data_IF_434148119050
#
_entry.id   IF_434148119050
#
_cell.length_a   1.000
_cell.length_b   1.000
_cell.length_c   1.000
_cell.angle_alpha   90.00
_cell.angle_beta   90.00
_cell.angle_gamma   90.00
#
_symmetry.space_group_name_H-M   'P 1'
#
loop_
_entity.id
_entity.type
_entity.pdbx_description
1 polymer ?
#
# COMPACT_ATOMS: atom_id res chain seq x y z
N UNK A 1 -48.28 -38.72 -18.24
CA UNK A 1 -47.33 -37.27 -17.74
C UNK A 1 -46.05 -37.86 -17.45
N UNK A 2 -45.46 -37.27 -17.93
CA UNK A 2 -43.86 -37.46 -17.15
C UNK A 2 -43.81 -35.49 -16.64
N UNK A 3 -43.30 -35.91 -15.29
CA UNK A 3 -43.34 -34.46 -14.45
C UNK A 3 -41.76 -34.41 -14.95
N UNK A 4 -42.08 -32.93 -15.41
CA UNK A 4 -40.60 -32.20 -15.76
C UNK A 4 -39.34 -31.91 -14.60
N UNK A 5 -38.69 -32.18 -14.83
CA UNK A 5 -37.82 -31.96 -13.83
C UNK A 5 -37.96 -30.48 -13.48
N UNK A 6 -37.67 -30.23 -12.11
CA UNK A 6 -37.03 -28.72 -11.50
C UNK A 6 -35.74 -28.10 -11.86
N UNK A 7 -36.35 -27.40 -12.76
CA UNK A 7 -35.20 -26.42 -13.25
C UNK A 7 -34.83 -25.40 -11.94
N UNK A 8 -33.24 -26.43 -11.26
CA UNK A 8 -32.75 -25.45 -10.38
C UNK A 8 -32.48 -24.20 -10.73
N UNK A 9 -32.53 -22.61 -9.92
CA UNK A 9 -32.72 -21.61 -10.16
C UNK A 9 -30.95 -21.64 -9.95
N UNK A 10 -30.17 -21.05 -11.38
CA UNK A 10 -29.19 -20.53 -11.08
C UNK A 10 -29.34 -19.35 -10.19
N UNK A 11 -29.06 -19.50 -8.73
CA UNK A 11 -28.96 -18.16 -8.05
C UNK A 11 -27.43 -17.39 -8.64
N UNK A 12 -27.94 -16.02 -8.75
CA UNK A 12 -27.04 -15.34 -9.26
C UNK A 12 -25.82 -14.96 -8.18
N UNK A 13 -24.37 -14.98 -8.31
CA UNK A 13 -23.52 -14.54 -7.07
C UNK A 13 -23.82 -12.80 -6.76
N UNK A 14 -24.16 -12.71 -5.73
CA UNK A 14 -24.18 -11.06 -4.99
C UNK A 14 -22.69 -10.76 -4.93
N UNK A 15 -22.43 -10.23 -6.14
CA UNK A 15 -21.32 -9.37 -6.40
C UNK A 15 -20.91 -8.17 -4.99
N UNK A 16 -19.33 -8.76 -4.70
CA UNK A 16 -18.95 -7.63 -3.35
C UNK A 16 -18.08 -7.07 -4.52
N UNK A 17 -18.18 -5.29 -4.34
CA UNK A 17 -16.62 -4.79 -4.67
C UNK A 17 -15.72 -5.01 -3.58
N UNK A 18 -14.89 -5.34 -4.25
CA UNK A 18 -13.52 -6.14 -2.86
C UNK A 18 -12.59 -4.66 -3.15
N UNK A 19 -11.06 -4.69 -2.46
CA UNK A 19 -10.52 -3.87 -3.04
C UNK A 19 -10.35 -3.43 -4.25
N UNK A 20 -10.14 -2.10 -4.10
CA UNK A 20 -9.64 -1.51 -5.46
C UNK A 20 -7.84 -1.54 -5.53
N UNK A 21 -7.21 -1.17 -6.71
CA UNK A 21 -6.21 -1.18 -6.93
C UNK A 21 -5.19 -0.65 -5.86
N UNK A 22 -3.85 -1.23 -5.13
CA UNK A 22 -3.43 -0.01 -4.46
C UNK A 22 -2.13 0.57 -5.29
N UNK A 23 -1.88 1.41 -5.07
CA UNK A 23 -0.46 2.14 -5.89
C UNK A 23 0.45 1.27 -5.43
N UNK A 24 0.73 0.45 -4.96
CA UNK A 24 1.82 -0.30 -3.90
C UNK A 24 2.86 -1.38 -4.57
N UNK A 25 3.84 -1.87 -4.31
CA UNK A 25 4.72 -2.57 -4.94
C UNK A 25 5.22 -3.50 -4.33
N UNK A 26 5.88 -4.62 -4.47
CA UNK A 26 6.57 -5.73 -3.55
C UNK A 26 7.75 -5.33 -2.86
N UNK A 27 8.09 -4.28 -2.73
CA UNK A 27 9.38 -3.41 -2.14
C UNK A 27 8.76 -2.34 -1.05
N UNK A 28 7.53 -2.04 -1.34
CA UNK A 28 7.26 -1.08 -0.40
C UNK A 28 7.18 -1.84 1.30
N UNK A 29 6.79 -1.13 2.38
CA UNK A 29 6.76 -1.07 3.96
C UNK A 29 5.62 -2.45 3.84
N UNK A 30 5.54 -2.99 5.63
CA UNK A 30 4.72 -3.91 5.25
C UNK A 30 3.89 -3.88 5.40
N UNK A 31 2.82 -2.44 5.57
CA UNK A 31 1.38 -2.44 5.32
C UNK A 31 1.11 -2.29 4.36
N UNK A 32 2.41 -1.85 2.85
CA UNK A 32 1.65 -1.97 1.77
C UNK A 32 2.31 -3.85 1.42
N UNK A 33 2.56 -4.30 1.62
CA UNK A 33 3.17 -5.63 1.37
C UNK A 33 1.50 -6.42 1.92
N UNK A 34 0.98 -6.12 2.62
CA UNK A 34 -0.45 -6.97 3.35
C UNK A 34 -1.59 -6.22 2.76
N UNK A 35 -1.75 -4.96 2.06
CA UNK A 35 -3.05 -5.03 0.87
C UNK A 35 -2.48 -5.42 0.02
N UNK A 36 -1.38 -5.86 -0.86
CA UNK A 36 -0.60 -6.68 -1.65
C UNK A 36 -1.38 -8.02 -1.57
N UNK A 37 -1.57 -8.62 -0.56
CA UNK A 37 -1.42 -9.92 -0.24
C UNK A 37 -3.01 -10.26 -0.31
N UNK A 38 -3.62 -9.00 0.21
CA UNK A 38 -5.35 -9.12 0.60
C UNK A 38 -5.93 -8.88 -1.38
N UNK A 39 -4.90 -7.95 -1.64
CA UNK A 39 -5.54 -8.09 -3.07
C UNK A 39 -4.87 -9.04 -4.11
N UNK A 40 -4.67 -9.68 -4.09
CA UNK A 40 -4.26 -11.02 -4.45
C UNK A 40 -4.62 -12.00 -4.09
N UNK A 41 -5.86 -12.25 -2.88
CA UNK A 41 -6.82 -13.20 -2.53
C UNK A 41 -5.60 -14.20 -1.81
N UNK A 42 -4.21 -13.89 -1.20
CA UNK A 42 -3.39 -14.61 -0.44
C UNK A 42 -3.70 -14.73 1.37
N UNK A 43 -4.90 -14.71 1.76
CA UNK A 43 -5.72 -14.58 3.02
C UNK A 43 -4.75 -15.22 4.02
N UNK A 44 -4.34 -16.61 4.09
CA UNK A 44 -3.47 -17.55 4.75
C UNK A 44 -1.81 -16.84 4.81
N UNK A 45 -0.99 -16.51 3.58
CA UNK A 45 -0.05 -15.56 3.88
C UNK A 45 -0.30 -14.19 4.55
N UNK A 46 -1.09 -13.69 4.22
CA UNK A 46 -1.44 -12.26 5.21
C UNK A 46 -1.96 -12.44 6.57
N UNK A 47 -2.47 -13.91 6.84
CA UNK A 47 -2.65 -13.91 8.28
C UNK A 47 -1.16 -14.47 9.18
N UNK A 48 -0.34 -14.99 8.34
CA UNK A 48 1.15 -15.40 8.92
C UNK A 48 1.76 -13.93 8.96
N UNK A 49 1.53 -12.80 8.15
CA UNK A 49 2.48 -11.84 8.56
C UNK A 49 2.28 -11.00 9.43
N UNK A 50 1.34 -11.03 10.25
CA UNK A 50 0.58 -9.84 11.13
C UNK A 50 1.32 -10.17 12.55
N UNK A 51 1.99 -10.91 12.58
CA UNK A 51 3.16 -11.11 14.23
C UNK A 51 4.27 -9.75 14.57
N UNK A 52 4.02 -9.20 15.75
CA UNK A 52 4.19 -8.15 16.54
C UNK A 52 3.44 -6.71 15.60
N UNK A 53 2.49 -7.16 14.68
CA UNK A 53 1.98 -6.19 14.14
C UNK A 53 0.95 -5.25 15.05
N UNK A 54 1.19 -3.67 15.07
CA UNK A 54 0.58 -2.42 16.27
C UNK A 54 -0.97 -2.27 15.37
N UNK A 55 -0.96 -2.82 13.74
CA UNK A 55 -2.36 -2.51 13.01
C UNK A 55 -2.79 -4.34 12.75
N UNK A 56 -2.44 -5.23 13.88
CA UNK A 56 -2.98 -6.31 13.17
C UNK A 56 -4.63 -6.59 13.65
N UNK A 57 -5.18 -5.88 13.79
CA UNK A 57 -6.63 -6.41 14.05
C UNK A 57 -7.16 -5.96 12.62
N UNK A 58 -6.66 -4.78 11.73
CA UNK A 58 -7.77 -4.39 10.51
C UNK A 58 -6.70 -5.56 9.50
N UNK A 59 -5.68 -6.16 9.15
CA UNK A 59 -5.20 -6.70 8.82
C UNK A 59 -5.60 -8.39 9.36
N UNK A 60 -6.18 -8.63 10.31
CA UNK A 60 -6.70 -9.81 10.85
C UNK A 60 -8.18 -10.05 10.00
N UNK A 61 -9.19 -8.90 10.54
CA UNK A 61 -10.38 -8.48 9.58
C UNK A 61 -10.28 -8.71 7.94
N UNK A 62 -9.00 -8.43 7.51
CA UNK A 62 -9.09 -8.51 6.34
C UNK A 62 -8.92 -9.99 5.46
N UNK A 63 -8.02 -10.91 6.55
CA UNK A 63 -7.88 -12.02 5.87
C UNK A 63 -8.53 -13.19 6.50
N UNK A 64 -9.88 -12.90 7.16
CA UNK A 64 -10.74 -13.57 7.77
C UNK A 64 -11.80 -13.82 6.58
N UNK A 65 -12.57 -11.88 6.14
CA UNK A 65 -13.33 -11.47 5.04
C UNK A 65 -13.02 -12.39 3.45
N UNK A 66 -11.18 -12.48 3.53
CA UNK A 66 -11.16 -12.72 2.01
C UNK A 66 -11.11 -14.05 2.16
N UNK A 67 -10.68 -15.02 3.42
CA UNK A 67 -10.94 -16.68 3.41
C UNK A 67 -12.57 -16.98 3.55
N UNK A 68 -13.43 -15.69 3.92
CA UNK A 68 -14.75 -16.39 4.45
C UNK A 68 -15.43 -16.08 2.72
N UNK A 69 -14.71 -15.43 1.53
CA UNK A 69 -15.35 -15.11 0.54
C UNK A 69 -14.24 -15.95 -0.57
N UNK A 70 -13.67 -16.76 0.18
CA UNK A 70 -12.77 -18.10 -1.03
C UNK A 70 -13.30 -19.10 -1.10
N UNK A 71 -14.01 -19.59 0.27
CA UNK A 71 -14.39 -20.60 0.77
C UNK A 71 -16.19 -20.92 0.56
N UNK A 72 -17.08 -19.71 0.95
CA UNK A 72 -17.87 -19.38 1.32
C UNK A 72 -18.93 -20.09 2.46
N UNK A 73 -18.03 -20.49 3.28
CA UNK A 73 -18.26 -21.37 4.51
C UNK A 73 -19.14 -20.20 5.27
N UNK A 74 -20.29 -20.94 5.80
CA UNK A 74 -20.64 -20.02 6.94
C UNK A 74 -19.97 -19.89 8.52
N UNK A 75 -18.79 -20.77 9.12
CA UNK A 75 -17.92 -20.75 10.02
C UNK A 75 -17.03 -19.35 9.86
N UNK A 76 -16.26 -19.52 8.64
CA UNK A 76 -15.74 -19.11 8.23
C UNK A 76 -16.26 -17.30 7.91
N UNK A 77 -17.50 -17.13 7.35
CA UNK A 77 -18.07 -15.67 7.74
C UNK A 77 -18.37 -15.22 9.20
N UNK A 78 -18.44 -16.33 10.05
CA UNK A 78 -18.94 -16.34 11.31
C UNK A 78 -17.28 -15.67 12.44
N UNK A 79 -16.32 -16.19 11.97
CA UNK A 79 -14.91 -15.72 11.91
C UNK A 79 -14.83 -13.80 11.40
N UNK A 80 -15.05 -13.75 10.49
CA UNK A 80 -15.15 -12.44 9.43
C UNK A 80 -15.76 -11.55 10.47
N UNK A 81 -17.02 -12.05 10.63
CA UNK A 81 -17.93 -11.01 11.71
C UNK A 81 -17.12 -10.41 12.91
N UNK A 82 -16.55 -11.33 13.41
CA UNK A 82 -16.27 -11.42 14.99
C UNK A 82 -14.93 -10.21 14.55
N UNK A 83 -14.15 -10.42 13.57
CA UNK A 83 -13.02 -10.35 13.31
C UNK A 83 -13.28 -8.47 12.73
N UNK A 84 -14.29 -8.29 12.19
CA UNK A 84 -14.49 -6.85 11.45
C UNK A 84 -15.03 -6.34 12.92
N UNK A 85 -16.04 -7.09 13.57
CA UNK A 85 -15.97 -6.34 15.21
C UNK A 85 -15.15 -5.67 15.39
N UNK A 86 -13.81 -6.61 16.15
CA UNK A 86 -12.70 -6.01 16.74
C UNK A 86 -11.67 -5.11 16.16
N UNK A 87 -12.48 -4.59 14.62
CA UNK A 87 -11.39 -3.53 14.31
C UNK A 87 -10.97 -2.10 14.78
N UNK A 88 -10.09 -1.40 15.27
CA UNK A 88 -10.58 -0.10 15.60
C UNK A 88 -11.12 0.89 14.79
N UNK A 89 -11.57 2.00 15.03
CA UNK A 89 -11.39 3.23 13.98
C UNK A 89 -10.11 3.41 13.33
N UNK A 90 -10.14 3.20 11.85
CA UNK A 90 -8.76 3.33 11.32
C UNK A 90 -8.96 4.95 10.86
N UNK A 91 -7.80 5.63 11.56
CA UNK A 91 -7.55 7.06 11.02
C UNK A 91 -7.66 7.24 9.53
N UNK A 92 -8.08 8.13 8.30
CA UNK A 92 -8.15 8.39 7.34
C UNK A 92 -7.09 8.55 6.69
N UNK A 93 -5.58 9.36 7.37
CA UNK A 93 -4.74 9.29 7.06
C UNK A 93 -4.10 7.86 6.76
N UNK A 94 -4.00 6.81 7.91
CA UNK A 94 -3.79 5.41 6.90
C UNK A 94 -4.87 4.73 5.85
N UNK A 95 -4.47 5.55 4.78
CA UNK A 95 -5.29 5.03 3.74
C UNK A 95 -6.07 3.58 3.88
N UNK A 96 -4.64 3.13 3.52
CA UNK A 96 -5.00 1.29 3.44
C UNK A 96 -6.00 0.87 3.78
N UNK A 97 -5.01 0.83 5.08
CA UNK A 97 -5.54 0.42 6.35
C UNK A 97 -7.39 0.52 6.52
N UNK A 98 -7.76 2.13 6.14
CA UNK A 98 -9.20 2.56 6.17
C UNK A 98 -9.53 1.35 5.28
N UNK A 99 -8.96 1.66 3.26
CA UNK A 99 -9.77 1.04 2.72
C UNK A 99 -10.24 -0.50 2.82
N UNK A 100 -9.47 -1.26 3.52
CA UNK A 100 -9.34 -2.39 4.20
C UNK A 100 -10.72 -2.56 5.55
N UNK A 101 -10.92 -1.72 6.08
CA UNK A 101 -12.00 -1.85 6.76
C UNK A 101 -13.25 -1.27 6.48
N UNK A 102 -13.19 -0.53 5.96
CA UNK A 102 -14.44 0.08 4.77
C UNK A 102 -15.24 -1.32 4.43
N UNK A 103 -14.02 -2.10 3.27
CA UNK A 103 -14.63 -2.91 2.47
C UNK A 103 -14.91 -4.54 2.94
N UNK A 104 -14.00 -4.33 4.33
CA UNK A 104 -14.29 -5.70 4.82
C UNK A 104 -15.86 -5.59 5.38
N UNK A 105 -16.00 -4.19 6.52
CA UNK A 105 -17.10 -4.14 6.92
C UNK A 105 -18.52 -4.11 5.93
N UNK A 106 -17.89 -3.70 5.03
CA UNK A 106 -19.40 -3.75 3.66
C UNK A 106 -19.28 -5.11 3.36
N UNK A 107 -18.34 -6.24 3.48
CA UNK A 107 -18.43 -7.48 2.55
C UNK A 107 -19.47 -8.24 3.71
N UNK A 108 -19.16 -7.89 5.08
CA UNK A 108 -19.46 -8.46 5.91
C UNK A 108 -20.89 -8.10 6.34
N UNK A 109 -21.52 -6.61 6.03
CA UNK A 109 -23.05 -6.76 6.06
C UNK A 109 -23.46 -7.17 4.63
N UNK A 110 -23.19 -7.01 3.58
CA UNK A 110 -23.46 -7.53 2.77
C UNK A 110 -24.06 -9.38 3.10
N UNK A 111 -23.21 -10.56 3.71
CA UNK A 111 -23.45 -11.38 4.34
C UNK A 111 -24.78 -11.21 4.98
N UNK A 112 -24.31 -10.53 6.30
CA UNK A 112 -25.26 -10.25 7.01
C UNK A 112 -27.27 -10.09 6.36
N UNK A 113 -26.78 -9.66 5.38
CA UNK A 113 -28.33 -9.27 4.65
C UNK A 113 -28.93 -10.28 3.60
N UNK A 114 -27.46 -11.41 3.33
CA UNK A 114 -28.30 -12.07 2.39
C UNK A 114 -27.54 -13.81 2.93
N UNK A 115 -26.84 -14.41 3.84
CA UNK A 115 -26.52 -15.34 4.02
C UNK A 115 -26.27 -16.47 3.78
N UNK A 116 -27.51 -16.91 2.80
CA UNK A 116 -27.41 -18.05 2.16
C UNK A 116 -27.04 -17.61 0.60
N UNK A 117 -26.87 -16.31 0.36
CA UNK A 117 -25.81 -16.17 -1.26
C UNK A 117 -24.69 -16.63 -1.16
N UNK A 118 -24.41 -16.83 -2.33
CA UNK A 118 -23.10 -17.03 -2.98
C UNK A 118 -22.71 -15.89 -3.49
N UNK A 119 -21.19 -15.53 -2.62
CA UNK A 119 -20.36 -14.14 -2.86
C UNK A 119 -19.21 -14.14 -4.45
N UNK A 120 -19.59 -13.67 -4.81
CA UNK A 120 -18.57 -13.26 -5.77
C UNK A 120 -18.01 -11.88 -5.44
N UNK A 121 -16.24 -11.84 -5.23
CA UNK A 121 -15.19 -10.76 -5.52
C UNK A 121 -15.18 -10.31 -6.65
N UNK A 122 -15.00 -8.92 -6.76
CA UNK A 122 -14.70 -8.10 -7.82
C UNK A 122 -13.82 -6.96 -7.80
N UNK A 123 -12.89 -7.07 -8.11
CA UNK A 123 -11.96 -5.65 -7.95
C UNK A 123 -12.73 -4.35 -8.14
N UNK A 124 -12.73 -3.50 -6.87
CA UNK A 124 -13.40 -2.31 -6.28
C UNK A 124 -12.61 -1.21 -8.05
N UNK A 125 -13.73 -0.59 -8.75
CA UNK A 125 -12.80 0.75 -9.90
C UNK A 125 -12.03 1.31 -9.07
N UNK A 126 -11.20 1.99 -9.47
CA UNK A 126 -10.27 3.03 -8.98
C UNK A 126 -8.94 2.70 -8.16
N UNK A 127 -8.08 3.70 -7.90
CA UNK A 127 -7.33 3.23 -6.67
C UNK A 127 -7.55 3.30 -5.31
N UNK A 128 -6.73 2.76 -4.29
CA UNK A 128 -6.98 2.80 -3.37
C UNK A 128 -6.44 3.65 -2.19
N UNK A 129 -5.69 4.66 -3.02
CA UNK A 129 -5.39 5.89 -2.13
C UNK A 129 -4.61 6.62 -3.02
N UNK A 130 -4.54 8.29 -3.34
CA UNK A 130 -4.04 9.02 -3.69
C UNK A 130 -2.89 9.23 -4.25
N UNK A 131 -2.16 9.06 -4.97
CA UNK A 131 -0.96 9.02 -5.87
C UNK A 131 -0.19 10.02 -4.66
N UNK A 132 0.89 9.83 -4.47
CA UNK A 132 1.55 10.89 -3.55
C UNK A 132 2.80 10.29 -3.17
N UNK A 133 3.78 11.59 -2.63
CA UNK A 133 5.32 11.67 -2.30
C UNK A 133 5.24 11.78 -0.87
N UNK A 134 5.08 10.84 -0.29
CA UNK A 134 5.45 11.13 2.05
C UNK A 134 6.45 11.30 2.02
N UNK A 135 7.51 10.76 1.98
CA UNK A 135 9.20 10.78 2.68
C UNK A 135 10.39 10.71 1.69
N UNK A 136 11.45 10.18 2.06
CA UNK A 136 12.66 9.97 1.65
C UNK A 136 12.98 9.26 3.09
N UNK A 137 13.61 7.91 2.58
CA UNK A 137 14.30 6.95 3.58
C UNK A 137 15.57 6.78 3.23
N UNK A 138 16.49 7.27 3.56
CA UNK A 138 18.43 6.90 3.98
C UNK A 138 18.47 5.43 3.67
N UNK A 139 19.01 4.87 2.83
CA UNK A 139 19.45 3.35 2.76
C UNK A 139 21.35 3.18 2.75
N UNK A 140 21.43 2.33 3.08
CA UNK A 140 22.57 1.49 2.83
C UNK A 140 23.14 1.30 1.39
N UNK A 141 24.11 0.43 1.51
CA UNK A 141 24.90 0.21 0.20
C UNK A 141 24.34 -1.32 -0.53
N UNK A 142 23.41 -1.83 0.80
CA UNK A 142 22.15 -3.06 0.05
C UNK A 142 21.48 -2.56 0.05
N UNK A 143 21.15 -1.35 0.24
CA UNK A 143 19.72 -0.48 0.53
C UNK A 143 18.68 -0.74 1.04
N UNK A 144 18.99 -1.01 2.11
CA UNK A 144 18.47 -1.02 3.76
C UNK A 144 18.22 0.20 4.54
N UNK A 145 17.16 0.34 4.95
CA UNK A 145 16.93 1.67 5.29
C UNK A 145 18.05 2.07 6.85
N UNK A 146 18.77 3.21 6.95
CA UNK A 146 19.38 3.42 7.97
C UNK A 146 18.48 4.13 8.92
N UNK A 147 18.49 3.65 9.97
CA UNK A 147 17.58 3.64 11.42
C UNK A 147 18.38 5.09 12.29
N UNK A 148 17.50 5.81 12.70
CA UNK A 148 18.20 6.68 13.97
C UNK A 148 18.44 8.15 13.46
N UNK A 149 18.78 8.32 11.87
CA UNK A 149 18.22 9.71 11.57
C UNK A 149 17.16 10.54 11.79
N UNK A 150 17.13 11.90 12.42
CA UNK A 150 16.27 12.83 12.84
C UNK A 150 15.63 13.07 10.97
N UNK A 151 16.22 13.21 9.85
CA UNK A 151 15.08 13.32 8.94
C UNK A 151 16.60 12.54 7.63
N UNK A 152 15.92 12.77 6.50
CA UNK A 152 16.51 12.36 5.50
C UNK A 152 18.04 13.34 5.10
N UNK A 153 19.29 13.02 5.37
CA UNK A 153 20.48 14.15 5.11
C UNK A 153 21.46 13.23 4.85
N UNK A 154 22.46 14.34 4.54
CA UNK A 154 23.72 13.42 4.15
C UNK A 154 24.58 14.58 3.84
N UNK A 155 26.53 14.31 3.50
CA UNK A 155 27.02 15.02 3.15
C UNK A 155 26.94 15.82 1.86
N UNK A 156 27.27 17.00 1.94
CA UNK A 156 27.36 17.81 1.13
C UNK A 156 28.07 17.45 -0.34
N UNK A 157 29.37 16.29 -0.54
CA UNK A 157 30.21 15.52 -1.41
C UNK A 157 28.95 15.00 -2.05
N UNK A 158 27.61 14.82 -1.92
CA UNK A 158 26.56 14.25 -2.07
C UNK A 158 26.71 12.29 -1.63
N UNK A 159 26.64 11.30 -2.48
CA UNK A 159 26.64 10.37 -2.44
C UNK A 159 25.29 9.04 -1.54
N UNK A 160 24.75 10.16 -0.86
CA UNK A 160 24.00 9.72 -0.13
C UNK A 160 22.79 8.51 -0.98
N UNK A 161 22.48 7.41 -0.76
CA UNK A 161 21.17 6.65 -1.63
C UNK A 161 19.93 7.02 -1.15
N UNK A 162 19.27 7.44 -1.18
CA UNK A 162 17.67 7.47 -0.41
C UNK A 162 16.62 6.74 -1.60
N UNK A 163 15.59 6.46 -0.80
CA UNK A 163 14.08 5.46 -1.27
C UNK A 163 13.27 6.57 -1.14
N UNK A 164 12.86 6.89 -2.37
CA UNK A 164 11.73 7.53 -2.23
C UNK A 164 10.28 7.01 -2.14
N UNK A 165 9.60 7.43 -0.92
CA UNK A 165 8.74 7.10 -0.27
C UNK A 165 7.12 7.65 -0.56
N UNK A 166 6.62 6.44 -0.76
CA UNK A 166 5.32 7.13 -1.07
C UNK A 166 4.22 6.37 -1.96
N UNK A 167 2.83 6.59 -2.87
CA UNK A 167 2.07 5.87 -3.87
C UNK A 167 2.03 6.50 -5.02
N UNK A 168 3.07 5.52 -5.93
CA UNK A 168 2.85 6.20 -7.25
C UNK A 168 3.30 5.03 -8.00
N UNK A 169 2.82 4.81 -9.62
CA UNK A 169 2.93 3.83 -10.36
C UNK A 169 4.45 3.87 -11.01
N UNK A 170 4.68 5.27 -11.26
CA UNK A 170 5.93 5.17 -12.37
C UNK A 170 6.42 6.53 -12.44
N UNK A 171 7.65 7.09 -11.74
CA UNK A 171 8.31 7.81 -11.68
C UNK A 171 8.65 8.14 -13.10
N UNK A 172 8.11 9.17 -13.42
CA UNK A 172 7.99 9.76 -15.59
C UNK A 172 9.70 10.83 -15.52
N UNK A 173 9.72 11.81 -14.53
CA UNK A 173 10.74 12.28 -14.32
C UNK A 173 10.69 13.06 -12.50
N UNK A 174 11.93 13.20 -12.69
CA UNK A 174 12.37 13.62 -11.05
C UNK A 174 12.71 14.87 -11.34
N UNK A 175 11.86 15.34 -10.36
CA UNK A 175 12.25 16.86 -10.08
C UNK A 175 12.90 17.21 -9.24
N UNK A 176 14.14 18.20 -9.12
CA UNK A 176 15.03 18.69 -8.09
C UNK A 176 14.75 20.58 -8.24
N UNK A 177 14.40 20.78 -6.69
CA UNK A 177 13.39 22.35 -6.74
C UNK A 177 12.30 23.15 -7.60
N UNK A 178 11.84 21.83 -8.71
CA UNK A 178 10.87 22.07 -9.41
C UNK A 178 11.62 21.88 -11.02
N UNK A 179 13.14 21.44 -11.14
CA UNK A 179 13.74 21.28 -11.99
C UNK A 179 13.38 19.79 -12.93
N UNK A 180 13.44 19.53 -13.91
CA UNK A 180 13.47 17.80 -14.41
C UNK A 180 14.80 17.62 -14.43
N UNK A 181 15.07 17.22 -14.13
CA UNK A 181 16.60 16.62 -13.57
C UNK A 181 16.37 15.12 -14.07
N UNK A 182 17.79 14.56 -14.82
CA UNK A 182 18.17 13.33 -15.43
C UNK A 182 18.82 12.67 -13.77
N UNK A 183 18.02 11.90 -13.11
CA UNK A 183 18.62 11.13 -11.62
C UNK A 183 19.29 10.72 -11.61
N UNK A 184 20.75 9.96 -10.71
CA UNK A 184 21.63 8.89 -10.60
C UNK A 184 20.32 7.53 -9.69
N UNK A 185 19.78 6.65 -10.56
CA UNK A 185 18.87 5.63 -10.54
C UNK A 185 19.76 4.26 -9.82
N UNK A 186 19.58 4.14 -8.56
CA UNK A 186 20.66 3.07 -7.93
C UNK A 186 19.21 1.95 -8.07
N UNK A 187 18.52 2.13 -8.09
CA UNK A 187 18.37 1.00 -8.24
C UNK A 187 16.11 1.38 -8.46
N UNK A 188 15.73 0.30 -8.76
CA UNK A 188 14.02 0.20 -9.63
C UNK A 188 13.50 1.34 -10.22
N UNK A 189 12.38 2.33 -10.35
CA UNK A 189 11.84 2.78 -11.09
C UNK A 189 11.02 1.77 -12.51
N UNK A 190 10.78 0.59 -12.52
CA UNK A 190 9.56 0.13 -13.09
C UNK A 190 8.04 0.57 -12.15
N UNK A 191 7.12 -0.12 -12.64
CA UNK A 191 6.02 -0.22 -12.75
C UNK A 191 5.32 -0.70 -11.17
N UNK A 192 4.78 -0.08 -10.03
CA UNK A 192 4.71 -0.53 -8.88
C UNK A 192 5.93 -0.57 -7.92
N UNK A 193 7.37 -0.34 -8.16
CA UNK A 193 8.71 -0.31 -7.49
C UNK A 193 9.05 1.07 -7.02
N UNK A 194 9.60 0.73 -5.71
CA UNK A 194 10.28 1.74 -4.80
C UNK A 194 11.51 2.44 -5.78
N UNK A 195 11.69 3.51 -5.62
CA UNK A 195 12.57 4.35 -6.57
C UNK A 195 13.40 4.64 -5.68
N UNK A 196 14.88 4.40 -6.04
CA UNK A 196 16.36 4.77 -4.93
C UNK A 196 17.23 5.56 -6.18
N UNK A 197 17.40 6.81 -5.61
CA UNK A 197 18.13 7.97 -5.78
C UNK A 197 19.72 7.81 -5.70
N UNK A 198 20.50 8.08 -5.87
CA UNK A 198 21.98 8.96 -5.34
C UNK A 198 21.80 10.65 -5.48
N UNK A 199 22.29 11.00 -4.52
CA UNK A 199 21.89 12.20 -4.18
C UNK A 199 23.13 13.14 -4.63
N UNK A 200 22.50 13.85 -5.78
CA UNK A 200 24.13 14.86 -5.86
C UNK A 200 24.93 15.64 -4.81
N UNK A 201 25.78 16.11 -5.25
CA UNK A 201 26.81 17.14 -4.43
C UNK A 201 25.72 18.04 -5.02
N UNK A 202 25.86 19.31 -3.54
CA UNK A 202 25.06 20.28 -2.94
C UNK A 202 25.09 21.16 -3.89
N UNK A 203 26.35 21.45 -4.08
CA UNK A 203 26.61 22.51 -5.59
C UNK A 203 26.07 24.28 -4.49
N UNK A 204 26.15 24.06 -3.32
CA UNK A 204 26.11 25.02 -2.25
C UNK A 204 25.08 25.58 -1.60
N UNK A 205 23.97 24.05 -1.89
CA UNK A 205 22.82 23.79 -1.36
C UNK A 205 22.58 23.30 0.08
N UNK A 206 21.78 23.78 0.89
CA UNK A 206 21.71 23.13 2.10
C UNK A 206 20.21 22.32 2.08
N UNK A 207 19.46 22.24 1.26
CA UNK A 207 18.40 21.37 0.97
C UNK A 207 18.34 20.86 -0.61
N UNK A 208 17.54 20.05 -0.91
CA UNK A 208 17.19 19.98 -2.68
C UNK A 208 15.82 19.15 -2.29
N UNK A 209 14.63 20.23 -2.88
CA UNK A 209 13.26 19.59 -2.68
C UNK A 209 13.40 18.12 -4.09
N UNK A 210 12.28 17.28 -3.71
CA UNK A 210 12.38 16.39 -4.61
C UNK A 210 10.42 15.90 -5.18
N UNK A 211 10.40 15.85 -6.08
CA UNK A 211 8.83 16.09 -7.40
C UNK A 211 9.08 15.07 -7.98
N UNK A 212 8.04 14.11 -8.30
CA UNK A 212 8.02 13.18 -9.04
C UNK A 212 7.11 13.61 -10.06
N UNK A 213 6.77 13.21 -11.80
CA UNK A 213 5.69 13.52 -12.12
C UNK A 213 5.31 11.92 -12.81
N UNK A 214 4.28 11.67 -13.45
CA UNK A 214 3.61 10.39 -13.65
C UNK A 214 2.76 10.80 -14.86
N UNK A 215 2.34 9.75 -15.15
CA UNK A 215 1.13 9.36 -16.31
C UNK A 215 -0.34 9.83 -15.48
N UNK A 216 -0.42 9.30 -14.17
CA UNK A 216 -1.26 10.87 -13.37
C UNK A 216 -0.54 11.47 -12.14
N UNK A 217 -1.54 12.31 -12.21
CA UNK A 217 -1.04 13.69 -11.27
C UNK A 217 -0.18 13.05 -9.58
N UNK A 218 0.91 13.44 -9.06
CA UNK A 218 1.60 13.10 -8.13
C UNK A 218 1.59 14.02 -7.33
N UNK A 219 0.90 14.29 -5.86
CA UNK A 219 0.92 14.99 -5.36
C UNK A 219 2.13 15.13 -4.27
N UNK A 220 3.10 16.24 -4.03
CA UNK A 220 3.73 15.91 -2.78
C UNK A 220 5.06 16.60 -3.00
N UNK A 221 5.86 16.87 -2.05
CA UNK A 221 7.17 17.18 -2.49
C UNK A 221 8.35 17.50 -1.35
N UNK A 222 9.54 16.13 -1.53
CA UNK A 222 9.95 15.93 -0.06
C UNK A 222 11.10 16.26 -0.21
N UNK A 223 12.05 16.37 0.99
CA UNK A 223 12.89 17.19 0.78
C UNK A 223 14.60 16.48 1.43
N UNK A 224 15.20 16.66 0.98
CA UNK A 224 16.28 16.19 1.36
C UNK A 224 17.49 16.84 1.87
N UNK A 225 17.84 16.62 3.02
CA UNK A 225 19.10 18.40 3.67
C UNK A 225 20.76 17.33 3.47
N UNK A 226 21.03 18.72 3.49
CA UNK A 226 22.82 18.45 3.19
C UNK A 226 23.30 18.66 4.80
N UNK A 227 24.17 17.87 5.33
CA UNK A 227 24.81 18.08 6.39
C UNK A 227 26.28 19.00 6.18
N UNK A 228 26.41 19.41 6.47
CA UNK A 228 27.99 20.11 6.22
C UNK A 228 28.78 19.82 7.54
N UNK A 229 29.70 19.97 6.68
CA UNK A 229 30.78 19.60 7.72
C UNK A 229 31.17 20.55 8.72
N UNK A 230 30.64 19.86 9.99
CA UNK A 230 31.02 21.25 10.97
C UNK A 230 32.30 21.64 10.91
N UNK A 231 32.56 23.20 10.95
CA UNK A 231 34.18 23.56 10.60
C UNK A 231 34.41 23.32 12.27
N UNK A 232 35.76 22.43 11.56
CA UNK A 232 36.86 22.30 12.12
C UNK A 232 37.43 23.74 12.95
N UNK A 233 36.96 23.92 14.07
CA UNK A 233 37.17 25.28 14.86
C UNK A 233 38.68 24.56 16.06
#
# INVERSE_FOLDING_TARGET
>A
MPEAPATASLQEPTVVSWLPTGPIGSNDPAPGQRYLMLQQFQCDALAQSLEGAADAAVWTAGAAVCRALQTGKQDDWQQASIAVAKTPRIPQKQCLEYRVAAATAWAVAQYRSNPKSIFKAETAPGEACPRQLLGLTVVDGNLRPVVGLPRASGPASGGTIVRLDGYYVRAGSVLFDGIPTVPDIVAGGGDYQALYLRMPPAEGREAIRISITDTAEVAGTVTFFYDDPAPLS
#
